data_IF_242322323658
#
_entry.id   IF_242322323658
#
_cell.length_a   1.000
_cell.length_b   1.000
_cell.length_c   1.000
_cell.angle_alpha   90.00
_cell.angle_beta   90.00
_cell.angle_gamma   90.00
#
_symmetry.space_group_name_H-M   'P 1'
#
loop_
_entity.id
_entity.type
_entity.pdbx_description
1 polymer ?
2 non-polymer ?
3 non-polymer ?
4 water ?
#
# COMPACT_ATOMS: atom_id res chain seq x y z
N UNK A 5 -15.83 -12.16 -1.60
CA UNK A 5 -14.65 -12.31 -2.51
C UNK A 5 -13.96 -10.94 -2.67
N UNK A 6 -12.67 -10.91 -3.04
CA UNK A 6 -11.96 -9.63 -3.02
C UNK A 6 -12.55 -8.55 -3.95
N UNK A 7 -12.50 -7.30 -3.50
CA UNK A 7 -12.86 -6.14 -4.34
C UNK A 7 -11.59 -5.37 -4.71
N UNK A 8 -11.31 -5.25 -6.01
CA UNK A 8 -10.09 -4.56 -6.49
C UNK A 8 -10.52 -3.22 -7.09
N UNK A 9 -10.18 -2.13 -6.41
CA UNK A 9 -10.69 -0.81 -6.69
C UNK A 9 -9.53 -0.01 -7.23
N UNK A 10 -9.62 0.40 -8.48
CA UNK A 10 -8.51 0.98 -9.18
C UNK A 10 -8.83 2.38 -9.69
N UNK A 11 -8.21 3.39 -9.10
CA UNK A 11 -8.38 4.76 -9.48
C UNK A 11 -7.24 5.15 -10.40
N UNK A 12 -7.52 5.98 -11.36
CA UNK A 12 -6.54 6.27 -12.41
C UNK A 12 -6.81 7.64 -12.97
N UNK A 13 -5.82 8.23 -13.64
CA UNK A 13 -5.96 9.56 -14.19
C UNK A 13 -6.58 9.55 -15.60
N UNK A 14 -6.88 8.38 -16.16
CA UNK A 14 -7.34 8.25 -17.55
C UNK A 14 -8.83 8.58 -17.75
N UNK A 19 -9.04 1.33 -16.71
CA UNK A 19 -9.56 1.28 -18.09
C UNK A 19 -9.12 -0.03 -18.78
N UNK A 20 -7.84 -0.10 -19.21
CA UNK A 20 -7.28 -1.35 -19.75
C UNK A 20 -6.84 -2.29 -18.63
N UNK A 21 -6.40 -1.72 -17.51
CA UNK A 21 -5.94 -2.53 -16.40
C UNK A 21 -7.07 -3.44 -15.90
N UNK A 22 -8.22 -2.84 -15.61
CA UNK A 22 -9.45 -3.55 -15.19
C UNK A 22 -9.79 -4.70 -16.13
N UNK A 23 -9.81 -4.40 -17.42
CA UNK A 23 -10.03 -5.42 -18.47
C UNK A 23 -9.00 -6.56 -18.41
N UNK A 24 -7.72 -6.22 -18.36
CA UNK A 24 -6.66 -7.23 -18.22
C UNK A 24 -6.80 -8.12 -16.99
N UNK A 25 -7.15 -7.52 -15.86
CA UNK A 25 -7.29 -8.26 -14.63
C UNK A 25 -8.49 -9.16 -14.79
N UNK A 26 -9.54 -8.61 -15.38
CA UNK A 26 -10.76 -9.35 -15.62
C UNK A 26 -10.48 -10.61 -16.44
N UNK A 27 -9.75 -10.44 -17.55
CA UNK A 27 -9.42 -11.56 -18.47
C UNK A 27 -8.60 -12.65 -17.80
N UNK A 28 -7.91 -12.32 -16.70
CA UNK A 28 -7.01 -13.27 -16.03
C UNK A 28 -7.43 -13.67 -14.63
N UNK A 29 -8.62 -13.25 -14.22
CA UNK A 29 -9.24 -13.73 -12.98
C UNK A 29 -10.57 -14.36 -13.31
N UNK A 30 -10.59 -15.69 -13.54
CA UNK A 30 -11.88 -16.31 -13.85
C UNK A 30 -12.90 -16.14 -12.72
N UNK A 31 -14.14 -15.87 -13.10
CA UNK A 31 -15.24 -15.60 -12.16
C UNK A 31 -15.39 -14.11 -11.80
N UNK A 32 -14.45 -13.29 -12.26
CA UNK A 32 -14.41 -11.88 -11.89
C UNK A 32 -15.45 -11.08 -12.67
N UNK A 33 -15.80 -9.91 -12.14
CA UNK A 33 -16.83 -9.09 -12.78
C UNK A 33 -16.38 -7.65 -12.68
N UNK A 34 -16.49 -6.91 -13.78
CA UNK A 34 -16.15 -5.52 -13.83
C UNK A 34 -17.40 -4.66 -13.53
N UNK A 35 -17.39 -4.06 -12.35
CA UNK A 35 -18.42 -3.15 -11.88
C UNK A 35 -18.07 -1.73 -12.29
N UNK A 36 -18.89 -1.12 -13.15
CA UNK A 36 -18.59 0.17 -13.76
C UNK A 36 -19.46 1.25 -13.17
N UNK A 37 -18.92 2.06 -12.23
CA UNK A 37 -19.67 3.06 -11.49
C UNK A 37 -20.35 4.09 -12.37
N UNK A 38 -19.78 4.33 -13.52
CA UNK A 38 -20.41 5.25 -14.45
C UNK A 38 -21.84 4.85 -14.88
N UNK A 39 -22.18 3.55 -14.88
CA UNK A 39 -23.58 3.14 -15.15
C UNK A 39 -24.57 3.79 -14.20
N UNK A 40 -24.16 4.02 -12.96
CA UNK A 40 -25.05 4.68 -11.98
C UNK A 40 -25.12 6.16 -12.28
N UNK A 41 -24.01 6.74 -12.74
CA UNK A 41 -24.04 8.11 -13.15
C UNK A 41 -24.97 8.33 -14.32
N UNK A 42 -24.97 7.45 -15.31
CA UNK A 42 -25.83 7.66 -16.48
C UNK A 42 -27.33 7.58 -16.15
N UNK A 43 -27.67 6.72 -15.21
CA UNK A 43 -29.03 6.53 -14.71
C UNK A 43 -29.44 7.79 -14.02
N UNK A 44 -28.58 8.29 -13.12
CA UNK A 44 -28.96 9.49 -12.41
C UNK A 44 -29.09 10.76 -13.26
N UNK A 45 -28.26 10.90 -14.27
CA UNK A 45 -28.39 12.04 -15.15
C UNK A 45 -29.76 12.01 -15.87
N UNK A 46 -30.22 10.85 -16.32
CA UNK A 46 -31.53 10.71 -17.01
C UNK A 46 -32.78 10.85 -16.12
N UNK A 47 -32.59 10.66 -14.82
CA UNK A 47 -33.67 10.67 -13.83
C UNK A 47 -33.78 11.97 -13.08
N UNK A 48 -32.92 12.95 -13.39
CA UNK A 48 -32.86 14.18 -12.65
C UNK A 48 -33.27 15.41 -13.51
N UNK A 49 -34.31 16.16 -13.06
CA UNK A 49 -34.69 17.39 -13.80
C UNK A 49 -33.60 18.48 -13.79
N UNK A 50 -33.34 19.08 -14.93
CA UNK A 50 -32.36 20.19 -15.00
C UNK A 50 -30.90 19.83 -14.74
N UNK A 51 -30.56 18.55 -14.82
CA UNK A 51 -29.20 18.11 -14.55
C UNK A 51 -28.21 18.52 -15.67
N UNK A 52 -27.04 19.02 -15.26
CA UNK A 52 -25.93 19.17 -16.19
C UNK A 52 -24.62 18.93 -15.44
N UNK A 53 -23.57 18.76 -16.22
CA UNK A 53 -22.24 18.55 -15.66
C UNK A 53 -21.92 17.09 -15.52
N UNK A 54 -20.88 16.81 -14.75
CA UNK A 54 -20.36 15.48 -14.55
C UNK A 54 -21.40 14.67 -13.78
N UNK A 55 -21.88 13.56 -14.36
CA UNK A 55 -22.78 12.65 -13.65
C UNK A 55 -22.22 12.19 -12.31
N UNK A 56 -20.89 12.00 -12.23
CA UNK A 56 -20.28 11.56 -10.98
C UNK A 56 -20.18 12.65 -9.94
N UNK A 57 -20.70 13.82 -10.25
CA UNK A 57 -20.91 14.88 -9.25
C UNK A 57 -22.36 14.96 -8.75
N UNK A 58 -23.23 14.07 -9.24
CA UNK A 58 -24.61 14.02 -8.78
C UNK A 58 -24.56 13.66 -7.30
N UNK A 59 -25.25 14.40 -6.44
CA UNK A 59 -25.27 14.09 -5.03
C UNK A 59 -25.66 12.69 -4.59
N UNK A 60 -26.45 11.97 -5.40
CA UNK A 60 -26.86 10.59 -5.09
C UNK A 60 -25.90 9.53 -5.66
N UNK A 61 -24.95 9.93 -6.51
CA UNK A 61 -24.03 9.01 -7.14
C UNK A 61 -23.22 8.21 -6.15
N UNK A 62 -22.53 8.88 -5.22
CA UNK A 62 -21.78 8.13 -4.21
C UNK A 62 -22.64 7.13 -3.41
N UNK A 63 -23.68 7.59 -2.72
CA UNK A 63 -24.45 6.60 -1.96
C UNK A 63 -25.15 5.49 -2.78
N UNK A 64 -25.64 5.80 -3.96
CA UNK A 64 -26.39 4.78 -4.66
C UNK A 64 -25.48 3.83 -5.36
N UNK A 65 -24.39 4.33 -5.94
CA UNK A 65 -23.42 3.43 -6.52
C UNK A 65 -22.82 2.46 -5.49
N UNK A 66 -22.59 2.93 -4.26
CA UNK A 66 -22.02 2.09 -3.21
C UNK A 66 -23.03 1.08 -2.66
N UNK A 67 -24.29 1.48 -2.57
CA UNK A 67 -25.35 0.49 -2.31
C UNK A 67 -25.37 -0.61 -3.37
N UNK A 68 -25.37 -0.24 -4.64
CA UNK A 68 -25.27 -1.23 -5.71
C UNK A 68 -24.05 -2.15 -5.58
N UNK A 69 -22.89 -1.56 -5.27
CA UNK A 69 -21.64 -2.28 -5.08
C UNK A 69 -21.73 -3.29 -3.95
N UNK A 70 -22.32 -2.88 -2.84
CA UNK A 70 -22.55 -3.79 -1.72
C UNK A 70 -23.37 -5.02 -2.16
N UNK A 71 -24.47 -4.79 -2.88
CA UNK A 71 -25.25 -5.90 -3.37
C UNK A 71 -24.42 -6.72 -4.35
N UNK A 72 -23.72 -6.07 -5.29
CA UNK A 72 -22.85 -6.78 -6.24
C UNK A 72 -21.85 -7.70 -5.52
N UNK A 73 -21.30 -7.20 -4.43
CA UNK A 73 -20.35 -7.93 -3.59
C UNK A 73 -20.91 -9.26 -3.10
N UNK A 74 -22.16 -9.27 -2.66
CA UNK A 74 -22.81 -10.48 -2.16
C UNK A 74 -23.07 -11.50 -3.31
N UNK A 75 -23.24 -11.01 -4.52
CA UNK A 75 -23.57 -11.86 -5.65
C UNK A 75 -22.36 -12.33 -6.49
N UNK A 76 -21.19 -11.74 -6.25
CA UNK A 76 -20.03 -11.96 -7.08
C UNK A 76 -19.46 -13.37 -6.84
N UNK A 77 -19.15 -14.08 -7.92
CA UNK A 77 -18.51 -15.40 -7.85
C UNK A 77 -17.04 -15.15 -7.52
N UNK A 78 -16.40 -14.38 -8.40
CA UNK A 78 -15.00 -14.09 -8.27
C UNK A 78 -14.77 -12.67 -7.76
N UNK A 79 -13.55 -12.19 -7.94
CA UNK A 79 -13.26 -10.84 -7.52
C UNK A 79 -14.08 -9.77 -8.25
N UNK A 80 -14.42 -8.73 -7.51
CA UNK A 80 -15.13 -7.62 -8.04
C UNK A 80 -14.10 -6.52 -8.39
N UNK A 81 -14.03 -6.13 -9.66
CA UNK A 81 -13.07 -5.13 -10.15
C UNK A 81 -13.78 -3.82 -10.47
N UNK A 82 -13.34 -2.74 -9.83
CA UNK A 82 -14.02 -1.44 -9.94
C UNK A 82 -13.07 -0.34 -10.46
N UNK A 83 -13.10 0.00 -11.76
CA UNK A 83 -12.34 1.14 -12.30
C UNK A 83 -13.04 2.46 -12.01
N UNK A 84 -12.32 3.42 -11.42
CA UNK A 84 -12.81 4.73 -11.14
C UNK A 84 -11.79 5.75 -11.58
N UNK A 85 -12.24 6.98 -11.74
CA UNK A 85 -11.40 8.12 -12.09
C UNK A 85 -11.84 9.25 -11.22
N UNK A 86 -11.19 9.40 -10.07
CA UNK A 86 -11.57 10.42 -9.10
C UNK A 86 -10.30 11.21 -8.76
N UNK A 87 -10.45 12.54 -8.74
CA UNK A 87 -9.34 13.48 -8.46
C UNK A 87 -9.56 14.28 -7.19
N UNK A 88 -10.82 14.45 -6.81
CA UNK A 88 -11.29 15.24 -5.68
C UNK A 88 -10.96 14.46 -4.42
N UNK A 89 -10.16 15.07 -3.54
CA UNK A 89 -9.83 14.49 -2.29
C UNK A 89 -11.10 14.30 -1.44
N UNK A 90 -11.99 15.28 -1.49
CA UNK A 90 -13.23 15.20 -0.73
C UNK A 90 -14.15 14.03 -1.25
N UNK A 91 -14.32 13.91 -2.55
CA UNK A 91 -15.10 12.78 -3.12
C UNK A 91 -14.40 11.44 -2.80
N UNK A 92 -13.07 11.38 -2.89
CA UNK A 92 -12.32 10.18 -2.51
C UNK A 92 -12.60 9.78 -1.07
N UNK A 93 -12.60 10.74 -0.15
CA UNK A 93 -12.81 10.39 1.24
C UNK A 93 -14.21 9.88 1.46
N UNK A 94 -15.16 10.51 0.79
CA UNK A 94 -16.59 10.19 0.88
C UNK A 94 -16.83 8.74 0.47
N UNK A 95 -16.21 8.39 -0.65
CA UNK A 95 -16.18 7.03 -1.14
C UNK A 95 -15.53 6.07 -0.17
N UNK A 96 -14.36 6.43 0.37
CA UNK A 96 -13.68 5.55 1.26
C UNK A 96 -14.50 5.36 2.53
N UNK A 97 -15.04 6.42 3.14
CA UNK A 97 -15.85 6.21 4.37
C UNK A 97 -17.21 5.50 4.09
N UNK A 98 -17.81 5.77 2.92
CA UNK A 98 -18.97 4.99 2.47
C UNK A 98 -18.75 3.51 2.37
N UNK A 99 -17.62 3.08 1.82
CA UNK A 99 -17.28 1.66 1.76
C UNK A 99 -17.23 1.06 3.18
N UNK A 100 -16.49 1.74 4.03
CA UNK A 100 -16.27 1.30 5.40
C UNK A 100 -17.64 1.12 6.10
N UNK A 101 -18.49 2.16 6.04
CA UNK A 101 -19.92 2.17 6.54
C UNK A 101 -20.74 0.95 6.13
N UNK A 102 -20.54 0.53 4.89
CA UNK A 102 -21.23 -0.60 4.29
C UNK A 102 -20.54 -1.91 4.56
N UNK A 103 -19.51 -1.84 5.39
CA UNK A 103 -18.74 -3.00 5.79
C UNK A 103 -17.93 -3.61 4.68
N UNK A 104 -17.56 -2.82 3.67
CA UNK A 104 -16.89 -3.39 2.51
C UNK A 104 -15.39 -3.10 2.62
N UNK A 105 -14.57 -4.12 2.54
CA UNK A 105 -13.14 -3.93 2.65
C UNK A 105 -12.62 -4.14 1.26
N UNK A 106 -12.06 -3.09 0.69
CA UNK A 106 -11.58 -3.11 -0.68
C UNK A 106 -10.08 -2.90 -0.73
N UNK A 107 -9.46 -3.49 -1.74
CA UNK A 107 -8.09 -3.20 -2.09
C UNK A 107 -8.06 -2.03 -3.05
N UNK A 108 -7.72 -0.88 -2.52
CA UNK A 108 -7.78 0.32 -3.26
C UNK A 108 -6.40 0.86 -3.66
N UNK A 109 -6.31 1.20 -4.93
CA UNK A 109 -5.09 1.61 -5.58
C UNK A 109 -5.35 2.83 -6.39
N UNK A 110 -4.32 3.68 -6.51
CA UNK A 110 -4.30 4.83 -7.44
C UNK A 110 -3.08 4.67 -8.35
N UNK A 111 -3.32 4.69 -9.66
CA UNK A 111 -2.25 4.59 -10.65
C UNK A 111 -1.58 5.90 -10.81
N UNK A 112 -0.26 5.88 -10.58
CA UNK A 112 0.60 7.03 -10.87
C UNK A 112 1.26 6.82 -12.23
N UNK A 113 0.76 7.52 -13.22
CA UNK A 113 1.17 7.29 -14.58
C UNK A 113 2.01 8.45 -15.06
N UNK A 114 2.96 8.17 -15.98
CA UNK A 114 3.80 9.20 -16.56
C UNK A 114 3.02 10.25 -17.36
N UNK A 115 3.43 11.51 -17.23
CA UNK A 115 2.71 12.61 -17.91
C UNK A 115 2.52 12.34 -19.45
N UNK A 116 3.56 11.87 -20.11
CA UNK A 116 3.50 11.70 -21.54
C UNK A 116 2.49 10.61 -21.93
N UNK A 117 2.39 9.56 -21.11
CA UNK A 117 1.43 8.48 -21.32
C UNK A 117 0.00 9.00 -21.19
N UNK A 118 -0.24 9.85 -20.20
CA UNK A 118 -1.56 10.42 -20.03
C UNK A 118 -1.89 11.40 -21.18
N UNK A 119 -0.95 12.25 -21.54
CA UNK A 119 -1.18 13.23 -22.56
C UNK A 119 -1.45 12.53 -23.88
N UNK A 120 -0.69 11.47 -24.13
CA UNK A 120 -0.85 10.71 -25.38
C UNK A 120 -2.20 9.97 -25.46
N UNK A 121 -2.67 9.43 -24.35
CA UNK A 121 -3.98 8.81 -24.30
C UNK A 121 -5.10 9.82 -24.58
N UNK A 122 -4.99 11.02 -23.99
CA UNK A 122 -6.00 12.06 -24.16
C UNK A 122 -6.07 12.60 -25.59
N UNK A 123 -4.94 12.55 -26.28
CA UNK A 123 -4.83 13.08 -27.63
C UNK A 123 -5.43 12.10 -28.62
N UNK A 124 -5.23 10.80 -28.37
CA UNK A 124 -5.82 9.76 -29.23
C UNK A 124 -7.36 9.73 -29.19
N UNK A 125 -7.96 10.60 -28.39
CA UNK A 125 -9.40 10.92 -28.45
C UNK A 125 -9.58 12.40 -28.76
N UNK A 130 -6.56 19.75 -24.11
CA UNK A 130 -5.67 19.19 -23.05
C UNK A 130 -4.50 20.14 -22.69
N UNK A 131 -4.65 20.90 -21.61
CA UNK A 131 -3.59 21.81 -21.13
C UNK A 131 -2.59 21.00 -20.28
N UNK A 132 -1.32 20.94 -20.69
CA UNK A 132 -0.29 20.13 -19.99
C UNK A 132 -0.24 20.46 -18.49
N UNK A 133 -0.29 21.75 -18.16
CA UNK A 133 -0.34 22.18 -16.78
C UNK A 133 -1.52 21.61 -16.02
N UNK A 134 -2.66 21.50 -16.69
CA UNK A 134 -3.86 21.02 -16.01
C UNK A 134 -3.75 19.51 -15.75
N UNK A 135 -3.18 18.80 -16.72
CA UNK A 135 -2.92 17.36 -16.59
C UNK A 135 -1.88 17.12 -15.48
N UNK A 136 -0.76 17.87 -15.53
CA UNK A 136 0.27 17.72 -14.55
C UNK A 136 -0.27 18.04 -13.15
N UNK A 137 -1.15 19.03 -13.00
CA UNK A 137 -1.75 19.36 -11.69
C UNK A 137 -2.49 18.13 -11.16
N UNK A 138 -3.25 17.45 -12.03
CA UNK A 138 -3.99 16.28 -11.66
C UNK A 138 -3.10 15.15 -11.21
N UNK A 139 -2.03 14.89 -11.97
CA UNK A 139 -1.14 13.81 -11.67
C UNK A 139 -0.39 14.10 -10.33
N UNK A 140 -0.05 15.34 -10.13
CA UNK A 140 0.57 15.80 -8.86
C UNK A 140 -0.39 15.57 -7.70
N UNK A 141 -1.68 15.87 -7.90
CA UNK A 141 -2.70 15.60 -6.84
C UNK A 141 -2.83 14.14 -6.50
N UNK A 142 -2.86 13.25 -7.53
CA UNK A 142 -2.94 11.84 -7.27
C UNK A 142 -1.81 11.19 -6.46
N UNK A 143 -0.63 11.80 -6.56
CA UNK A 143 0.55 11.40 -5.82
C UNK A 143 0.48 11.74 -4.32
N UNK A 144 -0.57 12.43 -3.89
CA UNK A 144 -0.78 12.71 -2.46
C UNK A 144 -1.05 11.42 -1.71
N UNK A 145 -0.64 11.33 -0.45
CA UNK A 145 -0.92 10.15 0.33
C UNK A 145 -2.39 9.90 0.67
N UNK A 146 -3.28 10.89 0.51
CA UNK A 146 -4.73 10.65 0.68
C UNK A 146 -5.24 9.63 -0.41
N UNK A 147 -4.43 9.44 -1.43
CA UNK A 147 -4.76 8.48 -2.54
C UNK A 147 -4.02 7.10 -2.45
N UNK A 148 -3.30 6.79 -1.36
CA UNK A 148 -2.64 5.50 -1.23
C UNK A 148 -3.68 4.34 -1.24
N UNK A 149 -3.37 3.14 -1.73
CA UNK A 149 -2.03 2.69 -2.16
C UNK A 149 -1.70 3.12 -3.59
N UNK A 150 -0.53 3.71 -3.77
CA UNK A 150 -0.02 4.11 -5.04
C UNK A 150 0.63 2.95 -5.78
N UNK A 151 0.37 2.89 -7.09
CA UNK A 151 1.07 1.93 -7.99
C UNK A 151 1.66 2.77 -9.11
N UNK A 152 2.97 2.84 -9.20
CA UNK A 152 3.59 3.66 -10.23
C UNK A 152 3.77 2.77 -11.43
N UNK A 153 3.28 3.22 -12.58
CA UNK A 153 3.19 2.38 -13.76
C UNK A 153 4.32 2.68 -14.74
N UNK A 154 5.21 3.62 -14.38
CA UNK A 154 6.36 3.94 -15.20
C UNK A 154 7.07 2.66 -15.68
N UNK A 155 7.18 2.55 -16.98
CA UNK A 155 7.88 1.43 -17.60
C UNK A 155 7.11 0.12 -17.65
N UNK A 156 5.84 0.12 -17.28
CA UNK A 156 5.06 -1.11 -17.18
C UNK A 156 3.99 -1.11 -18.28
N UNK A 157 3.78 -2.27 -18.90
CA UNK A 157 2.64 -2.46 -19.76
C UNK A 157 1.43 -2.84 -18.94
N UNK A 158 0.27 -2.87 -19.58
CA UNK A 158 -0.97 -3.16 -18.84
C UNK A 158 -0.91 -4.50 -18.18
N UNK A 159 -0.21 -5.43 -18.82
CA UNK A 159 -0.08 -6.76 -18.29
C UNK A 159 0.70 -6.78 -16.99
N UNK A 160 1.82 -6.10 -16.99
CA UNK A 160 2.62 -5.94 -15.79
C UNK A 160 1.95 -5.14 -14.64
N UNK A 161 1.17 -4.12 -14.95
CA UNK A 161 0.39 -3.41 -13.88
C UNK A 161 -0.58 -4.36 -13.25
N UNK A 162 -1.25 -5.15 -14.09
CA UNK A 162 -2.21 -6.11 -13.63
C UNK A 162 -1.53 -7.10 -12.70
N UNK A 163 -0.35 -7.55 -13.11
CA UNK A 163 0.40 -8.55 -12.36
C UNK A 163 0.86 -8.02 -10.98
N UNK A 164 1.31 -6.78 -10.97
CA UNK A 164 1.71 -6.03 -9.79
C UNK A 164 0.54 -5.88 -8.80
N UNK A 165 -0.63 -5.53 -9.33
CA UNK A 165 -1.82 -5.38 -8.51
C UNK A 165 -2.24 -6.71 -7.96
N UNK A 166 -2.28 -7.73 -8.80
CA UNK A 166 -2.57 -9.06 -8.28
C UNK A 166 -1.61 -9.53 -7.18
N UNK A 167 -0.31 -9.32 -7.37
CA UNK A 167 0.70 -9.70 -6.34
C UNK A 167 0.44 -8.99 -5.01
N UNK A 168 0.15 -7.70 -5.08
CA UNK A 168 -0.09 -6.94 -3.86
C UNK A 168 -1.29 -7.49 -3.10
N UNK A 169 -2.35 -7.87 -3.82
CA UNK A 169 -3.56 -8.36 -3.14
C UNK A 169 -3.57 -9.88 -2.83
N UNK A 170 -2.55 -10.59 -3.26
CA UNK A 170 -2.41 -12.02 -2.93
C UNK A 170 -3.20 -12.95 -3.83
N UNK A 171 -3.40 -12.53 -5.08
CA UNK A 171 -4.21 -13.26 -6.05
C UNK A 171 -3.36 -13.87 -7.13
N UNK A 172 -3.74 -15.08 -7.53
CA UNK A 172 -3.08 -15.79 -8.62
C UNK A 172 -3.79 -15.51 -9.93
N UNK A 173 -3.06 -14.99 -10.90
CA UNK A 173 -3.61 -14.74 -12.22
C UNK A 173 -3.52 -15.97 -13.12
N UNK A 174 -4.56 -16.19 -13.90
CA UNK A 174 -4.47 -17.09 -15.05
C UNK A 174 -3.47 -16.49 -16.03
N UNK A 175 -2.89 -17.32 -16.91
CA UNK A 175 -1.90 -16.79 -17.87
C UNK A 175 -2.54 -15.85 -18.92
N UNK A 176 -1.72 -15.00 -19.58
CA UNK A 176 -2.25 -14.05 -20.59
C UNK A 176 -2.96 -14.67 -21.79
N UNK B 4 -1.24 -20.28 2.88
CA UNK B 4 -0.31 -19.20 2.41
C UNK B 4 0.80 -18.83 3.41
N UNK B 5 2.00 -18.60 2.86
CA UNK B 5 3.14 -18.04 3.58
C UNK B 5 3.71 -16.78 2.87
N UNK B 6 2.96 -15.66 2.93
CA UNK B 6 3.54 -14.39 2.47
C UNK B 6 4.64 -13.91 3.40
N UNK B 7 5.54 -13.08 2.87
CA UNK B 7 6.43 -12.30 3.69
C UNK B 7 5.83 -10.87 3.87
N UNK B 8 5.59 -10.52 5.13
CA UNK B 8 5.04 -9.22 5.50
C UNK B 8 6.20 -8.39 6.07
N UNK B 9 6.68 -7.46 5.27
CA UNK B 9 7.86 -6.65 5.60
C UNK B 9 7.38 -5.25 6.05
N UNK B 10 7.60 -4.92 7.30
CA UNK B 10 7.07 -3.69 7.93
C UNK B 10 8.21 -2.76 8.36
N UNK B 11 8.37 -1.61 7.69
CA UNK B 11 9.35 -0.60 8.07
C UNK B 11 8.68 0.42 8.97
N UNK B 12 9.05 0.46 10.22
CA UNK B 12 8.63 1.53 11.12
C UNK B 12 9.85 2.37 11.42
N UNK B 13 10.00 3.48 10.69
CA UNK B 13 11.13 4.36 10.78
C UNK B 13 11.27 4.93 12.18
N UNK B 14 12.53 5.04 12.60
CA UNK B 14 12.92 5.47 13.95
C UNK B 14 12.41 4.46 14.96
N UNK B 15 11.98 3.27 14.49
CA UNK B 15 11.36 2.23 15.34
C UNK B 15 9.93 2.51 15.82
N UNK B 16 9.27 3.50 15.24
CA UNK B 16 7.92 3.83 15.57
C UNK B 16 6.97 2.74 15.10
N UNK B 17 6.29 2.12 16.05
CA UNK B 17 5.24 1.16 15.73
C UNK B 17 5.65 -0.19 15.14
N UNK B 18 6.94 -0.41 14.84
CA UNK B 18 7.35 -1.66 14.16
C UNK B 18 7.19 -2.88 15.09
N UNK B 19 7.73 -2.81 16.29
CA UNK B 19 7.66 -3.96 17.20
C UNK B 19 6.20 -4.30 17.61
N UNK B 20 5.44 -3.31 18.07
CA UNK B 20 4.04 -3.56 18.47
C UNK B 20 3.21 -4.06 17.29
N UNK B 21 3.42 -3.48 16.12
CA UNK B 21 2.62 -3.89 14.95
C UNK B 21 2.93 -5.31 14.58
N UNK B 22 4.23 -5.61 14.56
CA UNK B 22 4.72 -6.95 14.24
C UNK B 22 4.13 -7.99 15.19
N UNK B 23 4.17 -7.69 16.47
CA UNK B 23 3.71 -8.66 17.47
C UNK B 23 2.18 -8.85 17.40
N UNK B 24 1.43 -7.76 17.21
CA UNK B 24 -0.02 -7.81 17.10
C UNK B 24 -0.36 -8.68 15.91
N UNK B 25 0.36 -8.52 14.80
CA UNK B 25 0.10 -9.35 13.62
C UNK B 25 0.40 -10.81 13.89
N UNK B 26 1.51 -11.02 14.58
CA UNK B 26 1.94 -12.35 14.94
C UNK B 26 0.86 -13.09 15.76
N UNK B 27 0.40 -12.42 16.81
CA UNK B 27 -0.60 -12.96 17.72
C UNK B 27 -1.88 -13.34 16.97
N UNK B 28 -2.22 -12.62 15.92
CA UNK B 28 -3.52 -12.82 15.27
C UNK B 28 -3.41 -13.51 13.92
N UNK B 29 -2.20 -13.99 13.60
CA UNK B 29 -1.97 -14.82 12.41
C UNK B 29 -1.38 -16.15 12.83
N UNK B 30 -2.23 -17.18 12.96
CA UNK B 30 -1.86 -18.56 13.28
C UNK B 30 -0.78 -19.13 12.39
N UNK B 31 0.27 -19.63 13.02
CA UNK B 31 1.36 -20.27 12.27
C UNK B 31 2.33 -19.25 11.67
N UNK B 32 2.19 -17.99 12.05
CA UNK B 32 3.12 -16.96 11.62
C UNK B 32 4.37 -16.99 12.52
N UNK B 33 5.43 -16.37 12.00
CA UNK B 33 6.73 -16.34 12.64
C UNK B 33 7.30 -14.92 12.48
N UNK B 34 7.85 -14.37 13.54
CA UNK B 34 8.49 -13.09 13.49
C UNK B 34 10.00 -13.31 13.33
N UNK B 35 10.51 -12.88 12.19
CA UNK B 35 11.93 -12.90 11.86
C UNK B 35 12.49 -11.56 12.24
N UNK B 36 13.33 -11.53 13.27
CA UNK B 36 13.83 -10.32 13.84
C UNK B 36 15.26 -9.98 13.41
N UNK B 37 15.43 -9.10 12.39
CA UNK B 37 16.78 -8.80 11.85
C UNK B 37 17.78 -8.33 12.89
N UNK B 38 17.32 -7.83 14.05
CA UNK B 38 18.25 -7.47 15.12
C UNK B 38 19.13 -8.64 15.60
N UNK B 39 18.62 -9.86 15.51
CA UNK B 39 19.43 -11.04 15.89
C UNK B 39 20.70 -11.13 15.05
N UNK B 40 20.64 -10.71 13.78
CA UNK B 40 21.80 -10.74 12.94
C UNK B 40 22.74 -9.60 13.29
N UNK B 41 22.18 -8.45 13.65
CA UNK B 41 22.99 -7.33 14.07
C UNK B 41 23.77 -7.66 15.30
N UNK B 42 23.10 -8.28 16.26
CA UNK B 42 23.78 -8.66 17.49
C UNK B 42 24.92 -9.67 17.26
N UNK B 43 24.68 -10.68 16.44
CA UNK B 43 25.75 -11.61 16.05
C UNK B 43 26.93 -10.86 15.43
N UNK B 44 26.65 -10.00 14.44
CA UNK B 44 27.72 -9.28 13.80
C UNK B 44 28.49 -8.33 14.74
N UNK B 45 27.78 -7.65 15.64
CA UNK B 45 28.45 -6.82 16.66
C UNK B 45 29.55 -7.60 17.40
N UNK B 46 29.14 -8.73 17.97
CA UNK B 46 29.99 -9.65 18.75
C UNK B 46 31.12 -10.34 17.96
N UNK B 47 30.96 -10.44 16.64
CA UNK B 47 31.95 -11.12 15.77
C UNK B 47 32.93 -10.19 15.10
N UNK B 48 32.84 -8.90 15.36
CA UNK B 48 33.62 -7.92 14.61
C UNK B 48 34.59 -7.15 15.53
N UNK B 49 35.90 -7.29 15.29
CA UNK B 49 36.86 -6.53 16.07
C UNK B 49 36.65 -5.01 15.94
N UNK B 50 36.69 -4.29 17.05
CA UNK B 50 36.61 -2.82 17.02
C UNK B 50 35.26 -2.23 16.63
N UNK B 51 34.22 -3.03 16.67
CA UNK B 51 32.94 -2.57 16.15
C UNK B 51 32.35 -1.52 17.07
N UNK B 52 31.80 -0.48 16.48
CA UNK B 52 31.05 0.51 17.24
C UNK B 52 29.88 0.98 16.35
N UNK B 53 28.88 1.59 16.97
CA UNK B 53 27.72 2.06 16.25
C UNK B 53 26.57 1.06 16.22
N UNK B 54 25.64 1.33 15.31
CA UNK B 54 24.42 0.58 15.17
C UNK B 54 24.75 -0.72 14.46
N UNK B 55 24.45 -1.86 15.08
CA UNK B 55 24.70 -3.16 14.42
C UNK B 55 24.07 -3.35 13.02
N UNK B 56 22.90 -2.70 12.79
CA UNK B 56 22.25 -2.74 11.45
C UNK B 56 22.97 -1.95 10.37
N UNK B 57 23.98 -1.17 10.74
CA UNK B 57 24.87 -0.53 9.77
C UNK B 57 26.17 -1.28 9.52
N UNK B 58 26.32 -2.47 10.05
CA UNK B 58 27.45 -3.32 9.78
C UNK B 58 27.37 -3.69 8.29
N UNK B 59 28.47 -3.55 7.58
CA UNK B 59 28.50 -3.83 6.15
C UNK B 59 27.91 -5.20 5.72
N UNK B 60 27.98 -6.20 6.59
CA UNK B 60 27.52 -7.58 6.28
C UNK B 60 26.05 -7.78 6.70
N UNK B 61 25.44 -6.80 7.36
CA UNK B 61 24.08 -6.98 7.87
C UNK B 61 23.08 -7.24 6.74
N UNK B 62 23.08 -6.39 5.74
CA UNK B 62 22.10 -6.57 4.67
C UNK B 62 22.26 -7.95 3.99
N UNK B 63 23.46 -8.28 3.44
CA UNK B 63 23.51 -9.60 2.77
C UNK B 63 23.25 -10.83 3.64
N UNK B 64 23.81 -10.82 4.84
CA UNK B 64 23.63 -11.96 5.74
C UNK B 64 22.25 -12.05 6.32
N UNK B 65 21.65 -10.91 6.67
CA UNK B 65 20.25 -10.95 7.12
C UNK B 65 19.32 -11.42 6.00
N UNK B 66 19.58 -11.03 4.75
CA UNK B 66 18.75 -11.46 3.65
C UNK B 66 18.95 -12.96 3.31
N UNK B 67 20.20 -13.42 3.42
CA UNK B 67 20.48 -14.86 3.28
C UNK B 67 19.72 -15.71 4.31
N UNK B 68 19.77 -15.26 5.55
CA UNK B 68 18.97 -15.86 6.59
C UNK B 68 17.49 -15.86 6.26
N UNK B 69 16.98 -14.76 5.72
CA UNK B 69 15.57 -14.65 5.42
C UNK B 69 15.15 -15.59 4.33
N UNK B 70 15.97 -15.67 3.29
CA UNK B 70 15.77 -16.61 2.19
C UNK B 70 15.59 -18.05 2.72
N UNK B 71 16.46 -18.46 3.63
CA UNK B 71 16.33 -19.80 4.21
C UNK B 71 15.09 -19.89 5.12
N UNK B 72 14.85 -18.88 5.97
CA UNK B 72 13.66 -18.92 6.84
C UNK B 72 12.36 -19.08 5.98
N UNK B 73 12.32 -18.34 4.89
CA UNK B 73 11.20 -18.33 3.98
C UNK B 73 10.87 -19.71 3.45
N UNK B 74 11.91 -20.46 3.10
CA UNK B 74 11.67 -21.80 2.60
C UNK B 74 11.29 -22.74 3.73
N UNK B 75 11.56 -22.40 4.99
CA UNK B 75 11.08 -23.17 6.17
C UNK B 75 9.73 -22.74 6.81
N UNK B 76 9.21 -21.57 6.47
CA UNK B 76 8.10 -20.99 7.26
C UNK B 76 6.81 -21.78 7.02
N UNK B 77 6.09 -22.06 8.11
CA UNK B 77 4.77 -22.71 8.03
C UNK B 77 3.87 -21.66 7.42
N UNK B 78 3.59 -20.62 8.19
CA UNK B 78 2.71 -19.55 7.76
C UNK B 78 3.38 -18.25 7.37
N UNK B 79 2.70 -17.12 7.58
CA UNK B 79 3.26 -15.81 7.28
C UNK B 79 4.60 -15.54 7.98
N UNK B 80 5.53 -14.98 7.23
CA UNK B 80 6.81 -14.51 7.79
C UNK B 80 6.74 -12.98 7.93
N UNK B 81 6.88 -12.49 9.15
CA UNK B 81 6.76 -11.10 9.51
C UNK B 81 8.15 -10.54 9.85
N UNK B 82 8.58 -9.56 9.06
CA UNK B 82 9.91 -8.95 9.18
C UNK B 82 9.79 -7.47 9.57
N UNK B 83 10.00 -7.11 10.86
CA UNK B 83 10.08 -5.73 11.26
C UNK B 83 11.48 -5.10 11.09
N UNK B 84 11.53 -3.96 10.42
CA UNK B 84 12.75 -3.21 10.23
C UNK B 84 12.46 -1.75 10.57
N UNK B 85 13.52 -0.98 10.77
CA UNK B 85 13.48 0.47 10.93
C UNK B 85 14.56 1.11 10.06
N UNK B 86 14.21 1.49 8.83
CA UNK B 86 15.17 2.06 7.86
C UNK B 86 14.64 3.43 7.51
N UNK B 87 15.45 4.48 7.67
CA UNK B 87 14.98 5.80 7.35
C UNK B 87 15.88 6.42 6.30
N UNK B 88 16.73 5.64 5.65
CA UNK B 88 17.52 6.19 4.59
C UNK B 88 17.31 5.47 3.26
N UNK B 89 17.21 6.28 2.24
CA UNK B 89 16.88 5.79 0.93
C UNK B 89 17.89 4.78 0.45
N UNK B 90 19.20 5.09 0.52
CA UNK B 90 20.23 4.14 -0.01
C UNK B 90 20.12 2.71 0.57
N UNK B 91 19.98 2.57 1.87
CA UNK B 91 19.80 1.26 2.47
C UNK B 91 18.49 0.58 2.12
N UNK B 92 17.41 1.36 2.00
CA UNK B 92 16.14 0.81 1.52
C UNK B 92 16.30 0.17 0.12
N UNK B 93 16.93 0.87 -0.81
CA UNK B 93 17.19 0.34 -2.15
C UNK B 93 18.05 -0.91 -2.11
N UNK B 94 19.08 -0.93 -1.27
CA UNK B 94 19.95 -2.10 -1.18
C UNK B 94 19.20 -3.31 -0.65
N UNK B 95 18.34 -3.09 0.33
CA UNK B 95 17.43 -4.12 0.81
C UNK B 95 16.46 -4.62 -0.26
N UNK B 96 15.77 -3.72 -0.94
CA UNK B 96 14.77 -4.12 -1.94
C UNK B 96 15.41 -4.89 -3.09
N UNK B 97 16.53 -4.43 -3.58
CA UNK B 97 17.20 -5.14 -4.66
C UNK B 97 17.86 -6.46 -4.17
N UNK B 98 18.25 -6.54 -2.90
CA UNK B 98 18.80 -7.80 -2.37
C UNK B 98 17.74 -8.86 -2.22
N UNK B 99 16.53 -8.44 -1.83
CA UNK B 99 15.35 -9.31 -1.84
C UNK B 99 15.05 -9.82 -3.27
N UNK B 100 14.99 -8.92 -4.25
CA UNK B 100 14.80 -9.31 -5.68
C UNK B 100 15.88 -10.30 -6.19
N UNK B 101 17.14 -10.01 -5.92
CA UNK B 101 18.25 -10.91 -6.26
C UNK B 101 18.06 -12.31 -5.70
N UNK B 102 17.43 -12.44 -4.53
CA UNK B 102 17.25 -13.73 -3.89
C UNK B 102 15.92 -14.40 -4.28
N UNK B 103 15.20 -13.84 -5.25
CA UNK B 103 13.89 -14.32 -5.69
C UNK B 103 12.78 -14.23 -4.67
N UNK B 104 12.92 -13.30 -3.73
CA UNK B 104 11.96 -13.12 -2.66
C UNK B 104 11.00 -11.97 -2.97
N UNK B 105 9.71 -12.28 -3.02
CA UNK B 105 8.67 -11.28 -3.14
C UNK B 105 8.03 -11.05 -1.78
N UNK B 106 8.10 -9.81 -1.28
CA UNK B 106 7.63 -9.50 0.04
C UNK B 106 6.58 -8.42 -0.14
N UNK B 107 5.66 -8.34 0.81
CA UNK B 107 4.73 -7.23 0.92
C UNK B 107 5.40 -6.22 1.87
N UNK B 108 5.95 -5.18 1.29
CA UNK B 108 6.72 -4.21 2.05
C UNK B 108 5.95 -2.90 2.21
N UNK B 109 5.91 -2.48 3.47
CA UNK B 109 5.19 -1.28 3.86
C UNK B 109 6.12 -0.34 4.58
N UNK B 110 5.94 0.95 4.33
CA UNK B 110 6.58 1.98 5.14
C UNK B 110 5.50 2.76 5.88
N UNK B 111 5.54 2.71 7.20
CA UNK B 111 4.58 3.45 8.02
C UNK B 111 4.93 4.92 8.10
N UNK B 112 3.94 5.77 7.85
CA UNK B 112 4.09 7.18 7.80
C UNK B 112 3.33 7.73 9.00
N UNK B 113 4.06 8.01 10.09
CA UNK B 113 3.48 8.45 11.36
C UNK B 113 3.52 9.95 11.41
N UNK B 114 2.57 10.56 12.11
CA UNK B 114 2.65 11.99 12.28
C UNK B 114 3.86 12.44 13.09
N UNK B 115 4.37 13.61 12.78
CA UNK B 115 5.55 14.13 13.45
C UNK B 115 5.48 13.98 15.00
N UNK B 116 4.33 14.32 15.61
CA UNK B 116 4.24 14.28 17.09
C UNK B 116 4.47 12.88 17.61
N UNK B 117 3.95 11.88 16.91
CA UNK B 117 4.13 10.50 17.31
C UNK B 117 5.61 10.09 17.23
N UNK B 118 6.29 10.51 16.17
CA UNK B 118 7.71 10.23 15.99
C UNK B 118 8.57 10.93 17.07
N UNK B 119 8.31 12.21 17.36
CA UNK B 119 8.98 12.94 18.45
C UNK B 119 8.78 12.28 19.82
N UNK B 120 7.56 11.85 20.12
CA UNK B 120 7.30 11.03 21.32
C UNK B 120 8.22 9.79 21.38
N UNK B 121 8.41 9.05 20.27
CA UNK B 121 9.32 7.96 20.27
C UNK B 121 10.76 8.41 20.53
N UNK B 122 11.19 9.49 19.90
CA UNK B 122 12.56 10.00 20.07
C UNK B 122 12.81 10.60 21.48
N UNK B 123 11.76 11.02 22.15
CA UNK B 123 11.93 11.60 23.48
C UNK B 123 11.57 10.67 24.62
N UNK B 124 11.29 9.41 24.31
CA UNK B 124 10.86 8.47 25.36
C UNK B 124 12.03 8.09 26.29
N UNK B 125 11.71 7.66 27.52
CA UNK B 125 12.76 7.21 28.47
C UNK B 125 13.71 8.35 28.83
N UNK B 126 13.17 9.56 28.82
CA UNK B 126 13.92 10.76 29.13
C UNK B 126 15.02 11.17 28.14
N UNK B 127 14.96 10.66 26.91
CA UNK B 127 15.98 10.94 25.90
C UNK B 127 15.97 12.45 25.58
N UNK B 128 17.16 13.04 25.36
CA UNK B 128 17.20 14.48 25.24
C UNK B 128 16.62 15.03 23.91
N UNK B 129 16.46 16.34 23.90
CA UNK B 129 15.77 17.01 22.77
C UNK B 129 16.51 16.82 21.46
N UNK B 130 15.72 16.82 20.38
CA UNK B 130 16.22 16.68 18.99
C UNK B 130 15.83 17.88 18.14
N UNK B 131 16.55 18.14 17.06
CA UNK B 131 16.18 19.16 16.10
C UNK B 131 14.95 18.67 15.33
N UNK B 132 13.84 19.34 15.52
CA UNK B 132 12.53 18.93 14.98
C UNK B 132 12.54 19.06 13.46
N UNK B 133 13.25 20.08 12.97
CA UNK B 133 13.48 20.28 11.54
C UNK B 133 14.19 19.13 10.93
N UNK B 134 15.16 18.59 11.66
CA UNK B 134 15.89 17.44 11.17
C UNK B 134 15.02 16.19 11.06
N UNK B 135 14.20 15.94 12.07
CA UNK B 135 13.30 14.81 12.06
C UNK B 135 12.30 14.97 10.89
N UNK B 136 11.69 16.15 10.77
CA UNK B 136 10.72 16.40 9.74
C UNK B 136 11.34 16.12 8.35
N UNK B 137 12.56 16.55 8.15
CA UNK B 137 13.21 16.36 6.86
C UNK B 137 13.42 14.87 6.50
N UNK B 138 13.69 14.06 7.52
CA UNK B 138 13.80 12.61 7.38
C UNK B 138 12.44 12.00 7.06
N UNK B 139 11.39 12.47 7.76
CA UNK B 139 10.05 11.93 7.49
C UNK B 139 9.53 12.31 6.10
N UNK B 140 9.91 13.49 5.64
CA UNK B 140 9.63 13.91 4.24
C UNK B 140 10.28 13.03 3.16
N UNK B 141 11.51 12.60 3.44
CA UNK B 141 12.17 11.57 2.67
C UNK B 141 11.36 10.31 2.54
N UNK B 142 10.88 9.79 3.68
CA UNK B 142 10.10 8.62 3.72
C UNK B 142 8.80 8.66 2.96
N UNK B 143 8.25 9.85 2.77
CA UNK B 143 7.03 10.07 2.01
C UNK B 143 7.28 10.01 0.54
N UNK B 144 8.53 10.04 0.16
CA UNK B 144 8.87 9.67 -1.20
C UNK B 144 8.39 8.30 -1.59
N UNK B 145 7.97 8.23 -2.84
CA UNK B 145 7.41 7.04 -3.38
C UNK B 145 8.46 5.95 -3.60
N UNK B 146 9.75 6.26 -3.40
CA UNK B 146 10.75 5.19 -3.38
C UNK B 146 10.56 4.28 -2.15
N UNK B 147 9.76 4.72 -1.19
CA UNK B 147 9.43 3.93 0.01
C UNK B 147 8.08 3.22 -0.03
N UNK B 148 7.39 3.24 -1.16
CA UNK B 148 6.12 2.54 -1.29
C UNK B 148 6.20 1.09 -0.87
N UNK B 149 5.12 0.47 -0.34
CA UNK B 149 3.80 1.05 -0.10
C UNK B 149 3.77 1.83 1.25
N UNK B 150 3.23 3.05 1.24
CA UNK B 150 3.05 3.84 2.45
C UNK B 150 1.73 3.43 3.13
N UNK B 151 1.74 3.43 4.43
CA UNK B 151 0.51 3.44 5.22
C UNK B 151 0.56 4.67 6.15
N UNK B 152 -0.32 5.66 5.89
CA UNK B 152 -0.45 6.81 6.77
C UNK B 152 -1.16 6.30 8.01
N UNK B 153 -0.45 6.37 9.15
CA UNK B 153 -0.99 5.85 10.40
C UNK B 153 -1.57 6.96 11.29
N UNK B 154 -1.79 8.18 10.76
CA UNK B 154 -2.46 9.22 11.51
C UNK B 154 -3.80 8.73 12.06
N UNK B 155 -4.01 8.90 13.37
CA UNK B 155 -5.24 8.44 14.04
C UNK B 155 -5.48 6.94 14.20
N UNK B 156 -4.48 6.12 13.90
CA UNK B 156 -4.65 4.69 14.03
C UNK B 156 -3.81 4.22 15.19
N UNK B 157 -4.35 3.25 15.92
CA UNK B 157 -3.60 2.47 16.91
C UNK B 157 -2.95 1.28 16.25
N UNK B 158 -2.08 0.61 17.02
CA UNK B 158 -1.35 -0.53 16.50
C UNK B 158 -2.24 -1.64 16.02
N UNK B 159 -3.33 -1.91 16.74
CA UNK B 159 -4.31 -2.90 16.30
C UNK B 159 -4.84 -2.53 14.93
N UNK B 160 -5.14 -1.24 14.74
CA UNK B 160 -5.76 -0.79 13.49
C UNK B 160 -4.75 -0.85 12.30
N UNK B 161 -3.49 -0.54 12.57
CA UNK B 161 -2.40 -0.69 11.53
C UNK B 161 -2.21 -2.16 11.12
N UNK B 162 -2.18 -3.05 12.12
CA UNK B 162 -2.06 -4.47 11.91
C UNK B 162 -3.24 -4.99 11.06
N UNK B 163 -4.44 -4.51 11.39
CA UNK B 163 -5.63 -4.87 10.62
C UNK B 163 -5.55 -4.39 9.18
N UNK B 164 -5.06 -3.18 8.99
CA UNK B 164 -4.92 -2.65 7.65
C UNK B 164 -3.90 -3.41 6.78
N UNK B 165 -2.74 -3.69 7.36
CA UNK B 165 -1.71 -4.52 6.68
C UNK B 165 -2.25 -5.90 6.30
N UNK B 166 -2.92 -6.56 7.26
CA UNK B 166 -3.50 -7.88 7.03
C UNK B 166 -4.51 -7.82 5.88
N UNK B 167 -5.37 -6.81 5.90
CA UNK B 167 -6.34 -6.54 4.82
C UNK B 167 -5.67 -6.33 3.48
N UNK B 168 -4.64 -5.50 3.42
CA UNK B 168 -3.92 -5.27 2.16
C UNK B 168 -3.30 -6.55 1.54
N UNK B 169 -2.77 -7.41 2.38
CA UNK B 169 -2.05 -8.64 1.99
C UNK B 169 -3.06 -9.77 1.65
N UNK B 170 -4.30 -9.55 2.07
CA UNK B 170 -5.41 -10.45 1.81
C UNK B 170 -5.50 -11.56 2.83
N UNK B 171 -5.19 -11.27 4.09
CA UNK B 171 -5.15 -12.29 5.14
C UNK B 171 -6.21 -12.04 6.18
N UNK B 172 -6.72 -13.13 6.76
CA UNK B 172 -7.75 -13.10 7.80
C UNK B 172 -7.10 -13.14 9.15
N UNK B 173 -7.40 -12.15 9.97
CA UNK B 173 -6.86 -12.13 11.32
C UNK B 173 -7.76 -12.88 12.32
N UNK B 174 -7.13 -13.49 13.33
CA UNK B 174 -7.83 -14.02 14.49
C UNK B 174 -8.27 -12.83 15.36
N UNK B 175 -9.29 -13.00 16.21
CA UNK B 175 -9.70 -12.00 17.20
C UNK B 175 -8.66 -11.45 18.19
N UNK B 176 -8.79 -10.16 18.54
CA UNK B 176 -7.94 -9.47 19.52
C UNK B 176 -8.35 -9.71 20.98
X LIG C 1 2.49 6.52 -1.62
X LIG D 1 1.58 4.07 -1.36
#
# INVERSE_FOLDING_TARGET
>A
TPXRSPIIWINGPFGVGKTHTAHTLHERLPGSFVFEPEEMGQALRKLTPGFSGDPQEHPMWIPLMLDALQYASREAAGPLIVPVSISDTARHRRLMSGLKDRGLSVHHFTLIAPLNVVLERLRRDGQPQVNVGTVEDRLNELRGEQFQTHIDTAGLGTQQVAEQIAAQVGLTLAPPPQGALHW
>B
TPXRSPIIWINGPFGVGKTHTAHTLHERLPGSFVFEPEEMGQALRKLTPGFSGDPQEHPMWIPLMLDALQYASREAAGPLIVPVSISDTARHRRLMSGLKDRGLSVHHFTLIAPLNVVLERLRRDGQPQVNVGTVEDRLNELRGEQFQTHIDTAGLGTQQVAEQIAAQVGLTLAPPPQGALHW
>C hetero
1 CD CD
>D hetero
1 CL CL
#
